data_IF_609025355060
#
_entry.id   IF_609025355060
#
_cell.length_a   1.000
_cell.length_b   1.000
_cell.length_c   1.000
_cell.angle_alpha   90.00
_cell.angle_beta   90.00
_cell.angle_gamma   90.00
#
_symmetry.space_group_name_H-M   'P 1'
#
loop_
_entity.id
_entity.type
_entity.pdbx_description
1 polymer ?
#
# COMPACT_ATOMS: atom_id res chain seq x y z
N UNK A 1 5.55 -8.76 -8.15
CA UNK A 1 4.36 -8.64 -8.88
C UNK A 1 3.28 -7.95 -9.33
N UNK A 2 2.97 -7.51 -8.10
CA UNK A 2 2.27 -5.60 -8.30
C UNK A 2 2.82 -4.99 -9.37
N UNK A 3 3.70 -4.68 -9.72
CA UNK A 3 3.77 -3.92 -10.63
C UNK A 3 3.43 -4.29 -12.05
N UNK A 4 3.82 -5.74 -12.42
CA UNK A 4 3.24 -5.99 -13.28
C UNK A 4 1.64 -6.68 -13.75
N UNK A 5 1.32 -6.92 -12.26
CA UNK A 5 -0.54 -6.46 -12.13
C UNK A 5 -0.90 -5.50 -12.71
N UNK A 6 -0.57 -4.31 -12.40
CA UNK A 6 -1.17 -3.00 -12.14
C UNK A 6 -0.65 -2.69 -14.14
N UNK A 7 0.72 -2.90 -14.47
CA UNK A 7 0.87 -2.61 -15.80
C UNK A 7 0.09 -3.44 -16.82
N UNK A 8 -0.62 -4.50 -16.40
CA UNK A 8 -1.36 -5.77 -16.79
C UNK A 8 -3.15 -4.61 -16.91
N UNK A 9 -3.19 -4.45 -15.74
CA UNK A 9 -4.44 -3.67 -15.29
C UNK A 9 -4.56 -2.21 -16.46
N UNK A 10 -3.76 -1.04 -16.58
CA UNK A 10 -3.54 -0.12 -16.94
C UNK A 10 -3.27 0.03 -18.46
N UNK A 11 -2.38 -1.32 -18.87
CA UNK A 11 -2.08 -1.31 -20.30
C UNK A 11 -1.12 -0.66 -20.70
N UNK A 12 -0.05 -0.16 -19.62
CA UNK A 12 0.65 1.25 -19.23
C UNK A 12 2.10 0.82 -19.06
N UNK A 13 3.21 1.21 -19.18
CA UNK A 13 4.50 1.24 -18.62
C UNK A 13 4.39 1.57 -17.90
N UNK A 14 4.71 0.80 -16.11
CA UNK A 14 4.85 1.53 -14.39
C UNK A 14 6.14 1.62 -14.05
N UNK A 15 6.57 2.57 -13.35
CA UNK A 15 7.70 2.49 -12.49
C UNK A 15 7.36 2.77 -10.94
N UNK A 16 7.31 1.66 -10.48
CA UNK A 16 7.03 1.08 -9.09
C UNK A 16 8.17 1.88 -8.07
N UNK A 17 8.32 3.12 -7.14
CA UNK A 17 9.48 2.48 -6.13
C UNK A 17 8.51 2.38 -4.95
N UNK A 18 9.31 2.06 -3.68
CA UNK A 18 8.79 1.04 -2.93
C UNK A 18 9.95 1.22 -1.67
N UNK A 19 9.05 2.37 -0.39
CA UNK A 19 10.48 2.22 0.82
C UNK A 19 9.92 1.56 1.56
N UNK A 20 10.64 0.53 2.73
CA UNK A 20 10.10 -0.04 3.49
C UNK A 20 9.73 0.85 5.06
N UNK A 21 9.11 1.28 5.78
CA UNK A 21 8.97 2.00 7.02
C UNK A 21 8.46 1.05 7.99
N UNK A 22 8.71 1.28 9.72
CA UNK A 22 8.73 0.58 10.35
C UNK A 22 7.40 1.31 11.65
N UNK A 23 6.23 0.92 11.82
CA UNK A 23 5.65 1.54 12.56
C UNK A 23 5.25 0.57 14.00
N UNK A 24 5.35 0.76 15.18
CA UNK A 24 5.52 0.14 16.46
C UNK A 24 3.49 -0.01 16.69
N UNK A 25 3.49 -1.11 16.76
CA UNK A 25 2.16 -1.55 17.03
C UNK A 25 0.68 -1.00 16.52
N UNK A 26 0.85 -0.53 14.97
CA UNK A 26 0.17 0.00 14.05
C UNK A 26 -1.14 -0.43 13.92
N UNK A 27 -0.93 -1.49 14.42
CA UNK A 27 -2.53 -2.81 14.15
C UNK A 27 -3.29 -2.55 15.21
N UNK A 28 -2.96 -1.61 16.49
CA UNK A 28 -3.89 -1.86 17.26
C UNK A 28 -4.13 -0.07 17.47
N UNK A 29 -3.45 0.85 16.85
CA UNK A 29 -3.78 2.46 16.39
C UNK A 29 -4.81 2.72 15.64
N UNK A 30 -6.17 3.01 16.39
CA UNK A 30 -7.19 3.12 15.64
C UNK A 30 -6.90 4.04 14.51
N UNK A 31 -6.17 5.25 14.38
CA UNK A 31 -6.02 6.52 13.50
C UNK A 31 -5.09 5.66 12.28
N UNK A 32 -4.07 5.08 13.11
CA UNK A 32 -3.27 4.51 11.63
C UNK A 32 -4.44 3.35 10.73
N UNK A 33 -5.31 2.74 11.25
CA UNK A 33 -6.12 1.39 11.16
C UNK A 33 -7.03 2.14 9.95
N UNK A 34 -7.73 3.24 9.84
CA UNK A 34 -7.96 4.43 9.56
C UNK A 34 -7.06 5.18 8.30
N UNK A 35 -6.04 5.43 8.33
CA UNK A 35 -5.37 5.86 7.63
C UNK A 35 -5.28 4.86 6.25
N UNK A 36 -4.87 3.50 6.46
CA UNK A 36 -4.61 2.32 5.59
C UNK A 36 -6.05 2.04 5.20
N UNK A 37 -7.40 2.34 5.20
CA UNK A 37 -8.77 1.82 5.22
C UNK A 37 -9.04 1.11 5.58
N UNK A 38 -8.95 0.09 7.22
CA UNK A 38 -8.81 -0.79 7.28
C UNK A 38 -10.27 -0.58 8.29
N UNK A 39 -10.65 0.38 8.96
CA UNK A 39 -11.77 1.16 9.06
C UNK A 39 -12.65 2.10 8.67
N UNK A 40 -14.02 2.06 8.34
CA UNK A 40 -14.98 3.55 8.03
C UNK A 40 -15.23 4.79 8.65
#
# INVERSE_FOLDING_TARGET
EARKDLERFLQKHVYLGLTVQVADNWRDDPDQLKRFGYTE
#
